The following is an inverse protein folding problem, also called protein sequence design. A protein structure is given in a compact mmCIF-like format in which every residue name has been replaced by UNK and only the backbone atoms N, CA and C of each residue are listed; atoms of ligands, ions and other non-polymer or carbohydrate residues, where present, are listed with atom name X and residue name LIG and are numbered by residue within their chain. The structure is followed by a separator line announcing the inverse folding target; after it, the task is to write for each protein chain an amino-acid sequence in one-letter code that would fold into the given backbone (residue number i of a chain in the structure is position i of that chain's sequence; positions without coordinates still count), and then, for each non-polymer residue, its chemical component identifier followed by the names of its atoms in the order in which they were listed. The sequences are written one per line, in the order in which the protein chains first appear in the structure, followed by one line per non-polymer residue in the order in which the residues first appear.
data_IF_887103611246
#
_entry.id   IF_887103611246
#
_cell.length_a   1.000
_cell.length_b   1.000
_cell.length_c   1.000
_cell.angle_alpha   90.00
_cell.angle_beta   90.00
_cell.angle_gamma   90.00
#
_symmetry.space_group_name_H-M   'P 1'
#
loop_
_entity.id
_entity.type
_entity.pdbx_description
1 polymer ?
#
# COMPACT_ATOMS: atom_id res chain seq x y z
N UNK A 1 17.66 -7.06 -5.17
CA UNK A 1 17.69 -5.24 -6.16
C UNK A 1 16.54 -4.92 -5.85
N UNK A 2 16.21 -3.41 -5.80
CA UNK A 2 14.97 -3.62 -5.47
C UNK A 2 15.04 -2.34 -7.02
N UNK A 3 13.81 -2.35 -7.46
CA UNK A 3 13.20 -2.13 -8.77
C UNK A 3 12.33 -0.37 -8.41
N UNK A 4 12.94 0.25 -7.93
CA UNK A 4 12.26 1.91 -7.85
C UNK A 4 12.48 2.19 -9.09
N UNK A 5 11.05 2.60 -9.34
CA UNK A 5 11.03 3.38 -10.76
C UNK A 5 11.71 4.50 -10.98
N UNK A 6 11.90 4.79 -11.38
CA UNK A 6 12.97 6.27 -12.11
C UNK A 6 11.83 6.85 -13.07
N UNK A 7 11.68 8.65 -12.80
CA UNK A 7 10.92 9.19 -13.19
C UNK A 7 11.42 10.32 -13.52
N UNK A 8 10.66 11.59 -15.02
CA UNK A 8 11.46 12.48 -14.55
C UNK A 8 10.55 13.43 -14.04
N UNK A 9 11.22 14.38 -13.32
CA UNK A 9 11.08 15.18 -12.45
C UNK A 9 11.02 16.64 -13.17
N UNK A 10 10.15 17.48 -13.12
CA UNK A 10 9.84 18.46 -13.73
C UNK A 10 10.51 19.72 -13.30
N UNK A 11 10.29 19.87 -11.82
CA UNK A 11 10.90 20.96 -11.25
C UNK A 11 12.12 20.72 -11.07
N UNK A 12 12.86 19.22 -10.83
CA UNK A 12 13.93 19.53 -11.00
C UNK A 12 14.90 19.44 -11.97
N UNK A 13 14.06 19.31 -13.52
CA UNK A 13 15.06 19.16 -14.98
C UNK A 13 15.85 18.38 -15.09
N UNK A 14 15.68 16.45 -14.20
CA UNK A 14 15.94 15.67 -13.96
C UNK A 14 15.83 14.09 -13.81
N UNK A 15 15.99 12.79 -14.32
CA UNK A 15 16.03 12.09 -13.85
C UNK A 15 16.22 11.47 -12.49
N UNK A 16 15.20 10.85 -11.46
CA UNK A 16 15.39 10.82 -10.19
C UNK A 16 14.78 9.38 -10.03
N UNK A 17 14.64 8.88 -9.07
CA UNK A 17 14.08 7.50 -8.03
C UNK A 17 12.75 8.15 -7.53
N UNK A 18 11.47 7.63 -7.84
CA UNK A 18 10.20 7.91 -6.76
C UNK A 18 10.87 7.67 -4.73
N UNK A 19 10.31 8.61 -4.10
CA UNK A 19 10.70 8.85 -2.66
C UNK A 19 9.80 7.63 -2.07
N UNK A 20 9.89 7.05 -0.99
CA UNK A 20 9.15 5.98 -0.52
C UNK A 20 7.60 6.74 0.26
N UNK A 21 7.50 7.81 0.15
CA UNK A 21 6.12 8.46 0.17
C UNK A 21 5.50 8.45 -1.01
N UNK A 22 5.92 8.84 -2.21
CA UNK A 22 5.56 8.67 -3.34
C UNK A 22 4.77 7.43 -3.84
N UNK A 23 5.89 6.26 -3.27
CA UNK A 23 5.37 4.70 -3.36
C UNK A 23 4.44 4.45 -2.66
N UNK A 24 4.51 4.97 -1.48
CA UNK A 24 3.03 4.59 -0.39
C UNK A 24 1.83 5.00 -1.13
N UNK A 25 2.27 6.54 -1.90
CA UNK A 25 1.01 6.97 -2.22
C UNK A 25 0.35 6.01 -3.66
N UNK A 26 0.68 5.51 -4.39
CA UNK A 26 0.49 4.33 -5.18
C UNK A 26 0.06 3.58 -4.77
N UNK A 27 0.65 3.22 -3.72
CA UNK A 27 -0.10 1.88 -3.51
C UNK A 27 -1.47 2.28 -2.28
N UNK A 28 -1.71 3.30 -2.67
CA UNK A 28 -3.00 4.29 -1.90
C UNK A 28 -2.74 3.90 -0.22
N UNK A 29 -1.89 4.01 0.73
CA UNK A 29 -1.30 3.83 1.45
C UNK A 29 -1.75 5.60 2.20
N UNK A 30 -2.33 5.57 3.79
CA UNK A 30 -2.89 6.56 4.34
C UNK A 30 -1.76 7.96 4.16
N UNK A 31 -1.62 9.00 3.85
CA UNK A 31 -0.71 10.10 4.00
C UNK A 31 0.03 10.29 5.50
N UNK A 32 -0.66 9.60 6.61
CA UNK A 32 -0.05 9.61 8.13
C UNK A 32 0.79 8.68 8.21
N UNK A 33 0.03 7.65 7.38
CA UNK A 33 0.94 5.99 7.56
C UNK A 33 2.94 6.73 7.76
N UNK A 34 2.88 5.70 8.65
CA UNK A 34 4.45 5.82 8.79
C UNK A 34 5.49 4.26 8.47
N UNK A 35 6.08 4.93 7.72
CA UNK A 35 7.42 3.98 7.11
C UNK A 35 8.34 4.07 8.28
N UNK A 36 8.70 2.48 8.62
CA UNK A 36 9.75 1.86 9.28
C UNK A 36 10.92 1.27 8.46
N UNK A 37 11.86 1.21 9.03
CA UNK A 37 12.90 0.79 8.34
C UNK A 37 13.94 1.25 6.99
N UNK A 38 14.59 0.72 6.99
CA UNK A 38 15.79 1.19 5.72
C UNK A 38 15.04 1.55 4.45
N UNK A 39 15.36 2.85 3.82
CA UNK A 39 14.66 2.77 2.36
C UNK A 39 14.57 2.00 1.52
N UNK A 40 15.42 0.82 1.38
CA UNK A 40 15.25 -0.64 0.40
C UNK A 40 14.10 -1.29 0.96
N UNK A 41 14.33 -1.67 2.61
CA UNK A 41 13.20 -2.81 3.12
C UNK A 41 11.86 -1.91 2.88
N UNK A 42 11.97 -0.56 2.90
CA UNK A 42 10.38 0.08 2.80
C UNK A 42 10.13 0.04 1.30
N UNK A 43 10.95 0.25 0.31
CA UNK A 43 10.46 -0.17 -1.47
C UNK A 43 9.94 -1.75 -1.35
N UNK A 44 10.91 -2.66 -0.44
CA UNK A 44 10.26 -3.87 -1.17
C UNK A 44 9.10 -3.89 -0.29
N UNK A 45 8.78 -3.67 0.89
CA UNK A 45 7.48 -3.59 1.42
C UNK A 45 5.84 -3.19 0.54
N UNK A 46 6.73 -1.98 0.12
CA UNK A 46 5.98 -1.61 -0.39
C UNK A 46 5.35 -2.07 -2.24
N UNK A 47 6.48 -2.53 -2.49
CA UNK A 47 6.60 -3.24 -3.48
C UNK A 47 5.84 -4.69 -3.96
N UNK A 48 6.09 -5.43 -2.64
CA UNK A 48 5.30 -6.22 -2.05
C UNK A 48 3.49 -6.26 -1.35
N UNK A 49 3.15 -5.23 -1.70
CA UNK A 49 1.97 -4.60 -0.68
C UNK A 49 0.80 -5.13 -1.91
N UNK A 50 -0.02 -5.29 -1.29
CA UNK A 50 -1.72 -4.80 -2.12
C UNK A 50 -1.99 -3.64 -2.04
N UNK A 51 -2.09 -2.88 -3.25
CA UNK A 51 -3.16 -1.44 -3.05
C UNK A 51 -3.94 -1.64 -2.20
N UNK A 52 -3.95 -0.34 -1.13
CA UNK A 52 -4.58 -0.63 -0.15
C UNK A 52 -6.11 0.13 -0.55
N UNK A 53 -6.42 0.70 -1.56
CA UNK A 53 -7.83 0.30 -1.78
C UNK A 53 -8.38 0.07 -2.57
N UNK A 54 -7.78 -0.92 -3.25
CA UNK A 54 -8.47 -2.21 -3.88
C UNK A 54 -8.88 -2.94 -2.84
N UNK A 55 -7.94 -3.36 -1.56
CA UNK A 55 -8.62 -4.46 -0.54
C UNK A 55 -9.80 -3.94 0.04
N UNK A 56 -9.94 -2.39 0.15
CA UNK A 56 -11.32 -1.72 0.98
C UNK A 56 -12.23 -2.16 0.24
N UNK A 57 -12.31 -2.41 -1.37
CA UNK A 57 -13.26 -2.74 -2.53
C UNK A 57 -13.71 -3.53 -2.26
N UNK A 58 -12.61 -4.76 -2.19
CA UNK A 58 -13.13 -6.35 -1.90
C UNK A 58 -13.27 -6.36 -0.86
N UNK A 59 -13.35 -6.19 0.10
CA UNK A 59 -13.33 -6.36 1.24
C UNK A 59 -15.35 -5.96 2.03
N UNK A 60 -15.13 -4.88 1.67
CA UNK A 60 -16.29 -3.94 1.06
C UNK A 60 -17.65 -5.07 0.79
N UNK A 61 -16.99 -5.59 -0.53
CA UNK A 61 -17.68 -6.36 -1.24
C UNK A 61 -18.44 -7.83 -0.34
N UNK A 62 -17.20 -8.22 0.11
CA UNK A 62 -17.13 -9.80 0.86
C UNK A 62 -17.62 -9.67 2.13
N UNK A 63 -17.83 -8.41 2.52
CA UNK A 63 -18.68 -8.42 4.18
C UNK A 63 -20.45 -7.75 3.83
N UNK A 64 -20.53 -7.50 2.45
CA UNK A 64 -21.86 -7.39 1.91
C UNK A 64 -22.34 -8.28 1.84
N UNK A 65 -21.99 -9.61 1.10
CA UNK A 65 -22.12 -10.66 1.38
C UNK A 65 -22.43 -11.95 2.46
N UNK A 66 -21.71 -11.34 3.54
CA UNK A 66 -21.35 -11.85 5.27
C UNK A 66 -22.89 -12.21 5.55
N UNK A 67 -23.30 -13.31 5.92
CA UNK A 67 -25.00 -13.42 6.62
C UNK A 67 -24.59 -13.06 7.84
N UNK A 68 -25.44 -12.66 8.70
CA UNK A 68 -25.56 -12.54 10.54
C UNK A 68 -24.90 -13.92 10.64
N UNK A 69 -24.17 -13.66 12.00
CA UNK A 69 -23.16 -14.31 12.66
C UNK A 69 -22.34 -15.66 11.64
N UNK A 70 -21.32 -14.84 10.86
CA UNK A 70 -20.28 -15.51 10.16
C UNK A 70 -18.93 -14.60 11.05
N UNK A 71 -19.18 -13.64 12.38
CA UNK A 71 -18.64 -13.44 12.80
C UNK A 71 -18.54 -13.48 14.64
N UNK A 72 -20.24 -14.59 15.08
CA UNK A 72 -19.31 -15.61 16.12
C UNK A 72 -18.64 -16.64 16.11
N UNK A 73 -17.34 -16.53 17.05
CA UNK A 73 -16.84 -17.42 17.43
C UNK A 73 -17.44 -18.04 18.43
N UNK A 74 -17.67 -19.52 17.80
CA UNK A 74 -18.58 -20.18 19.32
C UNK A 74 -17.24 -20.63 20.25
N UNK A 75 -17.97 -19.76 21.34
CA UNK A 75 -17.29 -20.38 22.52
C UNK A 75 -17.79 -21.03 23.05
N UNK A 76 -16.91 -21.88 23.36
CA UNK A 76 -16.91 -23.32 23.81
C UNK A 76 -16.12 -23.11 25.73
#
# INVERSE_FOLDING_TARGET
MVNTPIIWDIEKERFRRITPREAANLQSFHGAFKLQGSENQIYQQLGNSVNVRILKILTSKLFGFAKKGWDTYDEE
#
